data_IF_140159844525
#
_entry.id   IF_140159844525
#
_cell.length_a   1.000
_cell.length_b   1.000
_cell.length_c   1.000
_cell.angle_alpha   90.00
_cell.angle_beta   90.00
_cell.angle_gamma   90.00
#
_symmetry.space_group_name_H-M   'P 1'
#
loop_
_entity.id
_entity.type
_entity.pdbx_description
1 polymer ?
#
# COMPACT_ATOMS: atom_id res chain seq x y z
N UNK A 1 10.55 7.56 -0.76
CA UNK A 1 9.40 7.58 -1.35
C UNK A 1 8.80 7.20 -2.34
N UNK A 2 7.77 6.84 -3.01
CA UNK A 2 7.30 6.16 -3.71
C UNK A 2 6.35 7.21 -4.83
N UNK A 3 6.65 7.79 -6.13
CA UNK A 3 5.30 8.55 -7.26
C UNK A 3 5.11 7.03 -7.60
N UNK A 4 3.47 7.17 -7.50
CA UNK A 4 2.53 6.33 -8.41
C UNK A 4 1.68 7.05 -9.45
N UNK A 5 1.96 7.10 -10.34
CA UNK A 5 1.18 7.22 -11.35
C UNK A 5 0.29 6.55 -12.07
N UNK A 6 -0.80 6.97 -12.39
CA UNK A 6 -1.98 5.76 -13.20
C UNK A 6 -1.41 6.07 -14.53
N UNK A 7 -1.72 4.66 -15.39
CA UNK A 7 -2.19 3.80 -14.60
C UNK A 7 -0.76 2.58 -14.12
N UNK A 8 0.19 2.44 -13.98
CA UNK A 8 1.21 1.75 -13.84
C UNK A 8 2.48 1.81 -13.57
N UNK A 9 2.57 3.63 -13.49
CA UNK A 9 4.45 3.89 -13.17
C UNK A 9 4.82 4.72 -12.06
N UNK A 10 5.71 3.97 -11.45
CA UNK A 10 7.01 4.48 -10.26
C UNK A 10 7.75 5.37 -10.83
N UNK A 11 7.96 6.68 -10.45
CA UNK A 11 9.27 7.49 -10.51
C UNK A 11 10.16 7.31 -9.84
N UNK A 12 11.22 6.92 -10.27
CA UNK A 12 12.33 7.04 -9.23
C UNK A 12 12.51 8.35 -8.61
N UNK A 13 13.25 8.55 -8.08
CA UNK A 13 13.49 9.56 -7.10
C UNK A 13 14.76 10.85 -7.13
N UNK A 14 14.69 11.73 -6.94
CA UNK A 14 15.46 13.26 -7.38
C UNK A 14 15.86 14.29 -6.73
N UNK A 15 15.26 13.93 -5.63
CA UNK A 15 15.65 15.48 -4.52
C UNK A 15 16.04 15.45 -2.77
N UNK A 16 16.89 15.53 -2.39
CA UNK A 16 17.51 15.64 -1.23
C UNK A 16 16.89 16.28 0.05
N UNK A 17 15.46 16.68 -0.11
CA UNK A 17 14.90 17.29 0.88
C UNK A 17 13.59 16.68 1.23
N UNK A 18 13.06 15.52 1.66
CA UNK A 18 11.94 15.01 2.13
C UNK A 18 11.58 14.63 3.67
N UNK A 19 12.25 15.28 4.69
CA UNK A 19 12.39 14.86 6.24
C UNK A 19 11.03 15.96 6.43
N UNK A 20 10.77 17.12 5.85
CA UNK A 20 9.95 18.53 6.47
C UNK A 20 8.63 17.91 5.51
N UNK A 21 8.33 17.40 4.21
CA UNK A 21 7.30 17.15 3.73
C UNK A 21 6.21 16.79 4.42
N UNK A 22 4.64 17.68 4.35
CA UNK A 22 3.98 17.20 4.87
C UNK A 22 2.90 16.17 4.88
N UNK A 23 3.29 15.34 3.99
CA UNK A 23 2.96 13.90 3.88
C UNK A 23 3.37 12.77 5.26
N UNK A 24 3.90 13.18 5.70
CA UNK A 24 4.40 12.48 7.10
C UNK A 24 3.57 12.87 8.19
N UNK A 25 2.99 13.80 8.31
CA UNK A 25 1.61 14.12 8.89
C UNK A 25 0.31 13.61 8.71
N UNK A 26 0.43 12.89 7.58
CA UNK A 26 -1.02 12.60 7.37
C UNK A 26 -1.57 11.07 8.20
N UNK A 27 -2.54 11.12 8.23
CA UNK A 27 -3.60 9.47 8.53
C UNK A 27 -2.75 8.33 7.77
N UNK A 28 -2.23 7.27 8.85
CA UNK A 28 -2.08 6.10 7.90
C UNK A 28 -3.56 5.44 7.66
N UNK A 29 -3.82 4.82 6.73
CA UNK A 29 -5.39 4.36 6.03
C UNK A 29 -5.53 3.05 7.18
N UNK A 30 -7.15 2.73 7.13
CA UNK A 30 -7.54 1.70 8.19
C UNK A 30 -6.53 0.18 8.26
N UNK A 31 -7.21 -0.25 6.77
CA UNK A 31 -5.86 -1.38 6.68
C UNK A 31 -4.54 -1.86 6.99
N UNK A 32 -4.06 -0.58 6.36
CA UNK A 32 -2.24 -0.55 6.35
C UNK A 32 -2.39 -0.17 7.87
N UNK A 33 -2.59 0.76 8.56
CA UNK A 33 -2.38 0.51 10.21
C UNK A 33 -3.01 -0.61 10.86
N UNK A 34 -3.91 -1.14 10.37
CA UNK A 34 -4.51 -2.96 11.32
C UNK A 34 -3.64 -3.88 11.13
N UNK A 35 -2.64 -3.64 10.12
CA UNK A 35 -1.40 -4.82 9.75
C UNK A 35 -0.54 -4.27 10.16
N UNK A 36 -0.46 -2.89 10.56
CA UNK A 36 1.16 -2.26 11.17
C UNK A 36 1.81 -1.70 10.40
N UNK A 37 1.80 -1.54 8.95
CA UNK A 37 1.58 -0.95 8.03
C UNK A 37 2.10 0.36 7.40
N UNK A 38 3.25 1.50 8.16
CA UNK A 38 2.65 2.53 8.34
C UNK A 38 3.07 3.40 7.03
N UNK A 39 1.86 2.88 6.28
CA UNK A 39 1.89 4.16 4.68
C UNK A 39 1.19 5.23 5.03
N UNK A 40 1.63 6.46 4.36
CA UNK A 40 0.79 7.76 4.59
C UNK A 40 0.94 8.33 2.94
N UNK A 41 -0.22 9.00 2.59
CA UNK A 41 0.10 9.21 1.23
C UNK A 41 -0.58 11.10 1.04
N UNK A 42 0.00 11.23 0.23
CA UNK A 42 -0.19 12.93 -0.44
C UNK A 42 -0.44 13.23 -2.10
N UNK A 43 -1.65 13.71 -2.35
CA UNK A 43 -1.90 13.62 -4.03
C UNK A 43 -1.40 15.06 -3.77
N UNK A 44 -0.39 14.87 -5.56
CA UNK A 44 0.31 16.09 -6.33
C UNK A 44 -0.61 16.85 -7.18
N UNK A 45 -1.77 16.11 -7.39
CA UNK A 45 -2.29 16.83 -8.11
C UNK A 45 -2.26 16.39 -9.66
N UNK A 46 -3.18 15.62 -10.88
CA UNK A 46 -2.92 15.62 -11.76
C UNK A 46 -3.94 15.97 -12.46
N UNK A 47 -3.64 16.46 -13.39
CA UNK A 47 -4.60 16.94 -14.87
C UNK A 47 -4.97 16.11 -15.92
N UNK A 48 -6.14 15.83 -15.98
CA UNK A 48 -6.46 14.87 -17.36
C UNK A 48 -7.68 15.83 -17.83
N UNK A 49 -8.08 15.95 -19.29
CA UNK A 49 -9.37 15.73 -19.94
C UNK A 49 -10.81 14.92 -19.68
N UNK A 50 -9.79 13.74 -19.36
CA UNK A 50 -10.22 12.73 -19.06
C UNK A 50 -10.52 12.46 -17.94
N UNK A 51 -11.79 12.07 -16.82
CA UNK A 51 -12.04 11.57 -15.78
C UNK A 51 -11.25 10.11 -15.48
N UNK A 52 -11.65 9.73 -16.35
CA UNK A 52 -11.19 7.92 -16.01
C UNK A 52 -9.54 7.43 -15.98
N UNK A 53 -9.04 8.53 -16.79
CA UNK A 53 -7.41 8.43 -16.69
C UNK A 53 -7.49 8.91 -15.34
N UNK A 54 -7.21 9.20 -14.54
CA UNK A 54 -7.16 9.82 -13.35
C UNK A 54 -7.47 8.67 -11.96
N UNK A 55 -7.98 7.44 -12.35
CA UNK A 55 -8.41 6.26 -12.05
C UNK A 55 -7.32 5.53 -11.28
N UNK A 56 -7.12 5.73 -9.69
CA UNK A 56 -5.59 4.97 -10.00
C UNK A 56 -6.65 3.89 -8.38
N UNK A 57 -6.65 2.89 -9.16
CA UNK A 57 -7.21 1.45 -8.34
C UNK A 57 -6.16 1.09 -7.17
N UNK A 58 -4.57 1.10 -7.19
CA UNK A 58 -3.86 1.02 -5.86
C UNK A 58 -4.02 1.20 -4.97
N UNK A 59 -4.57 2.84 -5.16
CA UNK A 59 -4.72 4.24 -4.13
C UNK A 59 -5.96 3.99 -3.78
N UNK A 60 -7.04 3.29 -4.53
CA UNK A 60 -8.03 3.25 -3.84
C UNK A 60 -8.34 2.12 -2.92
N UNK A 61 -7.94 0.71 -3.01
CA UNK A 61 -7.66 -0.22 -2.43
C UNK A 61 -6.87 -0.13 -1.43
N UNK A 62 -5.85 0.40 -1.43
CA UNK A 62 -5.14 0.97 0.01
C UNK A 62 -6.04 1.89 0.77
N UNK A 63 -7.06 2.42 0.38
CA UNK A 63 -8.02 3.22 1.04
C UNK A 63 -9.42 2.31 1.53
N UNK A 64 -9.44 1.23 1.64
CA UNK A 64 -10.48 0.62 2.00
C UNK A 64 -10.81 0.68 3.55
N UNK A 65 -12.04 0.82 3.76
CA UNK A 65 -12.54 1.03 5.30
C UNK A 65 -12.55 -0.64 5.63
N UNK A 66 -12.02 -0.78 7.09
CA UNK A 66 -12.14 -2.12 7.01
C UNK A 66 -13.45 -3.14 7.49
N UNK A 67 -14.46 -2.65 7.30
CA UNK A 67 -15.84 -2.81 8.09
C UNK A 67 -16.99 -2.97 6.94
N UNK A 68 -16.83 -1.97 5.82
CA UNK A 68 -17.44 -2.11 4.33
C UNK A 68 -16.69 -2.01 3.47
N UNK A 69 -15.60 -2.31 3.15
CA UNK A 69 -14.45 -2.73 1.96
C UNK A 69 -14.86 -1.50 0.98
N UNK A 70 -14.93 -0.41 1.12
CA UNK A 70 -14.89 0.66 0.35
C UNK A 70 -14.02 1.26 1.15
N UNK A 71 -13.43 2.41 -0.16
CA UNK A 71 -12.39 2.93 0.12
C UNK A 71 -14.10 4.58 0.74
N UNK A 72 -13.58 5.46 1.00
CA UNK A 72 -14.00 6.80 1.60
C UNK A 72 -14.05 7.56 0.13
N UNK A 73 -15.47 8.20 -0.60
CA UNK A 73 -15.85 8.63 -1.44
C UNK A 73 -14.67 9.62 -2.43
N UNK A 74 -13.55 10.20 -1.25
CA UNK A 74 -12.82 11.05 -1.87
C UNK A 74 -11.52 10.31 -2.49
N UNK A 75 -11.33 9.06 -2.49
CA UNK A 75 -10.56 7.85 -2.97
C UNK A 75 -11.16 6.64 -3.28
N UNK A 76 -12.11 6.93 -3.91
CA UNK A 76 -12.75 6.03 -4.82
C UNK A 76 -12.54 6.39 -6.02
N UNK A 77 -12.25 7.24 -7.06
CA UNK A 77 -12.23 7.56 -8.08
C UNK A 77 -11.12 8.95 -8.25
N UNK A 78 -11.06 9.19 -9.33
CA UNK A 78 -10.45 10.81 -10.24
C UNK A 78 -9.12 10.95 -8.88
N UNK A 79 -8.41 9.96 -8.46
CA UNK A 79 -7.43 10.28 -7.65
C UNK A 79 -6.06 10.87 -8.19
N UNK A 80 -6.27 10.49 -9.13
CA UNK A 80 -4.97 11.15 -9.57
C UNK A 80 -3.37 10.75 -9.10
N UNK A 81 -1.81 11.51 -9.31
CA UNK A 81 -0.84 11.09 -9.30
C UNK A 81 -0.65 11.24 -7.60
N UNK A 82 -0.18 10.12 -6.46
CA UNK A 82 -0.06 10.11 -5.59
C UNK A 82 1.55 10.04 -4.93
N UNK A 83 2.05 10.33 -4.26
CA UNK A 83 3.01 10.11 -3.38
C UNK A 83 2.85 9.04 -2.13
N UNK A 84 3.50 8.16 -2.08
CA UNK A 84 3.40 7.07 -0.82
C UNK A 84 4.71 6.76 -0.01
N UNK A 85 4.84 7.32 1.98
CA UNK A 85 5.91 7.36 2.18
C UNK A 85 5.27 5.90 3.25
N UNK A 86 6.49 6.42 3.84
CA UNK A 86 6.68 5.28 5.36
C UNK A 86 6.28 6.67 5.88
N UNK A 87 5.49 6.43 7.28
CA UNK A 87 5.61 7.68 8.40
C UNK A 87 6.45 7.84 9.01
N UNK A 88 7.47 6.25 9.62
CA UNK A 88 8.21 6.58 10.15
C UNK A 88 9.86 7.02 9.16
N UNK A 89 9.43 7.70 8.20
CA UNK A 89 10.60 7.98 7.45
C UNK A 89 11.54 6.90 6.43
N UNK A 90 11.46 5.46 7.14
CA UNK A 90 12.04 4.63 6.24
C UNK A 90 11.86 4.54 4.88
N UNK A 91 13.35 3.93 4.13
CA UNK A 91 12.84 3.10 2.81
C UNK A 91 11.65 2.89 2.71
N UNK A 92 10.63 3.10 1.24
CA UNK A 92 9.70 2.15 1.34
C UNK A 92 10.06 1.90 -0.40
N UNK A 93 10.32 0.92 -0.83
CA UNK A 93 10.18 0.20 -1.97
C UNK A 93 8.97 -0.13 -2.69
N UNK A 94 9.08 0.02 -4.11
CA UNK A 94 8.05 -0.47 -4.77
C UNK A 94 7.11 -1.77 -4.40
N UNK A 95 8.06 -2.86 -4.08
CA UNK A 95 7.79 -3.96 -3.94
C UNK A 95 7.18 -3.95 -2.63
N UNK A 96 7.37 -3.19 -1.61
CA UNK A 96 6.68 -3.06 -0.05
C UNK A 96 5.28 -2.57 -0.57
N UNK A 97 4.94 -1.55 -1.51
CA UNK A 97 3.95 -0.63 -1.70
C UNK A 97 3.00 -2.02 -2.18
N UNK A 98 3.58 -2.94 -3.60
CA UNK A 98 2.95 -4.20 -3.87
C UNK A 98 2.21 -4.81 -2.98
N UNK A 99 3.08 -5.22 -1.90
CA UNK A 99 2.54 -6.62 -1.09
C UNK A 99 1.17 -5.98 -0.64
N UNK A 100 1.14 -4.46 0.04
CA UNK A 100 0.08 -4.15 0.48
C UNK A 100 -1.02 -3.81 -0.04
N UNK A 101 -0.79 -3.17 -1.61
CA UNK A 101 -1.72 -3.03 -2.37
C UNK A 101 -2.75 -4.86 -2.59
N UNK A 102 -1.76 -5.77 -2.58
CA UNK A 102 -1.96 -6.79 -3.12
C UNK A 102 -2.89 -7.50 -1.77
N UNK A 103 -2.71 -7.21 -1.04
CA UNK A 103 -3.52 -7.77 0.33
C UNK A 103 -4.67 -7.17 0.36
N UNK A 104 -4.75 -5.77 -0.09
CA UNK A 104 -5.94 -5.44 0.10
C UNK A 104 -7.04 -5.32 -0.81
N UNK A 105 -6.28 -6.09 -2.01
CA UNK A 105 -7.52 -6.52 -3.06
C UNK A 105 -7.49 -8.25 -2.51
N UNK A 106 -6.83 -8.99 -1.69
CA UNK A 106 -7.27 -10.11 -1.28
C UNK A 106 -8.40 -9.79 -0.53
N UNK A 107 -8.39 -8.63 0.92
CA UNK A 107 -9.01 -8.27 1.46
C UNK A 107 -10.43 -8.08 0.96
N UNK A 108 -10.51 -7.75 -0.65
CA UNK A 108 -12.01 -7.53 -1.22
C UNK A 108 -12.37 -8.51 -1.82
N UNK A 109 -11.95 -9.86 -2.31
CA UNK A 109 -11.90 -10.81 -2.77
C UNK A 109 -12.65 -11.17 -1.52
N UNK A 110 -12.29 -11.42 -0.42
CA UNK A 110 -12.98 -12.10 0.62
C UNK A 110 -14.37 -11.15 0.93
N UNK A 111 -14.67 -9.87 1.32
CA UNK A 111 -15.79 -9.33 1.63
C UNK A 111 -16.97 -10.04 -0.35
N UNK A 112 -15.86 -10.18 -1.10
CA UNK A 112 -17.20 -10.76 -2.28
C UNK A 112 -17.41 -12.03 -2.30
N UNK A 113 -17.19 -12.89 -1.31
CA UNK A 113 -17.63 -14.20 -1.01
C UNK A 113 -19.36 -14.03 0.32
N UNK A 114 -18.80 -12.80 0.20
CA UNK A 114 -20.25 -12.66 1.47
C UNK A 114 -20.62 -12.78 2.85
N UNK A 115 -19.30 -13.21 2.98
CA UNK A 115 -19.43 -13.41 4.75
C UNK A 115 -18.86 -11.91 5.71
N UNK A 116 -19.17 -11.32 4.42
CA UNK A 116 -18.96 -9.56 5.65
C UNK A 116 -17.52 -9.24 5.97
N UNK A 117 -16.81 -8.03 6.98
CA UNK A 117 -15.79 -7.80 7.15
C UNK A 117 -15.05 -9.19 7.29
N UNK A 118 -13.66 -9.32 6.61
CA UNK A 118 -12.50 -10.42 7.06
C UNK A 118 -11.86 -10.10 8.18
N UNK A 119 -12.17 -9.91 9.16
CA UNK A 119 -11.28 -9.38 10.77
C UNK A 119 -10.42 -10.04 11.04
N UNK A 120 -10.36 -11.20 11.12
CA UNK A 120 -9.43 -12.37 10.73
C UNK A 120 -7.77 -12.09 10.22
N UNK A 121 -7.98 -11.64 8.93
CA UNK A 121 -6.98 -11.12 7.97
C UNK A 121 -6.26 -9.18 9.12
N UNK A 122 -7.02 -8.48 9.67
CA UNK A 122 -6.57 -6.71 10.38
C UNK A 122 -5.58 -7.42 11.26
N UNK A 123 -4.57 -8.16 11.06
CA UNK A 123 -3.30 -8.47 12.37
C UNK A 123 -2.15 -8.53 11.33
N UNK A 124 -0.62 -7.60 11.85
CA UNK A 124 0.47 -7.87 11.13
C UNK A 124 0.81 -9.59 10.97
N UNK A 125 0.50 -10.71 12.33
CA UNK A 125 0.83 -11.87 11.33
C UNK A 125 -0.13 -12.21 10.51
N UNK A 126 -1.08 -11.95 10.61
CA UNK A 126 -1.83 -12.19 9.17
C UNK A 126 -1.94 -11.88 7.64
N UNK A 127 -1.37 -10.85 7.40
CA UNK A 127 -0.41 -10.15 6.74
C UNK A 127 1.27 -11.10 6.16
N UNK A 128 1.85 -10.90 7.34
CA UNK A 128 3.04 -11.74 7.21
C UNK A 128 2.95 -13.26 6.84
N UNK A 129 2.03 -14.17 7.16
CA UNK A 129 1.62 -15.08 6.79
C UNK A 129 1.34 -15.34 5.07
N UNK A 130 0.38 -14.31 4.94
CA UNK A 130 -0.34 -14.29 3.66
C UNK A 130 1.26 -14.10 2.50
N UNK A 131 1.99 -13.11 2.82
CA UNK A 131 3.24 -12.50 2.08
C UNK A 131 3.91 -13.40 1.90
N UNK A 132 4.17 -14.61 2.94
CA UNK A 132 5.23 -15.75 2.66
C UNK A 132 4.73 -16.20 1.71
N UNK A 133 3.47 -16.55 0.96
CA UNK A 133 2.39 -17.39 0.28
C UNK A 133 3.02 -16.33 -1.32
N UNK A 134 2.27 -15.45 -0.82
CA UNK A 134 2.23 -14.38 -2.21
C UNK A 134 3.46 -14.69 -2.85
N UNK A 135 5.11 -14.47 -2.17
CA UNK A 135 6.39 -14.28 -2.17
C UNK A 135 6.81 -15.20 -2.55
N UNK A 136 6.02 -16.76 -2.15
CA UNK A 136 6.62 -18.13 -2.88
C UNK A 136 6.07 -18.12 -3.83
N UNK A 137 4.95 -17.47 -4.58
CA UNK A 137 4.05 -17.70 -5.97
C UNK A 137 4.59 -16.56 -7.09
N UNK A 138 5.03 -15.18 -6.58
CA UNK A 138 5.79 -14.17 -7.45
C UNK A 138 7.38 -14.51 -7.65
N UNK A 139 8.26 -15.60 -6.95
CA UNK A 139 9.42 -16.28 -7.22
C UNK A 139 9.46 -16.87 -8.19
N UNK A 140 8.21 -17.33 -8.66
CA UNK A 140 7.95 -18.52 -9.84
C UNK A 140 8.28 -17.43 -10.99
N UNK A 141 7.52 -16.12 -10.94
CA UNK A 141 7.63 -15.15 -11.73
C UNK A 141 9.03 -14.20 -11.73
N UNK A 142 9.42 -13.84 -10.40
CA UNK A 142 10.78 -12.62 -10.56
C UNK A 142 11.91 -13.51 -9.80
N UNK A 143 13.11 -12.79 -10.49
CA UNK A 143 14.17 -13.19 -9.80
C UNK A 143 14.48 -12.38 -7.86
N UNK A 144 14.86 -12.98 -7.07
CA UNK A 144 15.00 -13.05 -5.02
C UNK A 144 15.18 -13.59 -4.64
N UNK A 145 15.72 -13.47 -3.49
CA UNK A 145 16.00 -15.21 -2.45
C UNK A 145 14.77 -15.23 -1.10
N UNK A 146 14.36 -13.94 -1.30
CA UNK A 146 13.14 -13.90 -0.21
C UNK A 146 13.45 -14.19 1.39
N UNK A 147 13.43 -13.67 2.99
CA UNK A 147 13.30 -13.60 3.73
C UNK A 147 13.93 -12.67 4.48
N UNK A 148 14.52 -12.59 6.28
CA UNK A 148 15.06 -11.41 6.25
C UNK A 148 16.02 -10.63 5.39
N UNK A 149 16.90 -11.61 5.13
CA UNK A 149 18.21 -10.95 4.02
C UNK A 149 17.73 -10.64 2.83
N UNK A 150 16.13 -10.66 2.06
CA UNK A 150 16.07 -10.08 1.31
C UNK A 150 15.41 -9.19 1.57
N UNK A 151 15.64 -7.43 1.17
CA UNK A 151 15.41 -6.27 0.99
C UNK A 151 14.52 -5.62 0.72
N UNK A 152 13.76 -6.17 0.24
CA UNK A 152 12.24 -6.62 -0.61
C UNK A 152 11.32 -7.48 0.67
N UNK A 153 11.78 -7.99 1.59
CA UNK A 153 10.99 -8.63 2.11
C UNK A 153 10.18 -8.00 3.23
N UNK A 154 9.11 -7.98 3.43
CA UNK A 154 8.18 -7.32 3.96
C UNK A 154 8.43 -7.72 5.70
N UNK A 155 8.63 -9.07 6.10
CA UNK A 155 9.67 -9.85 7.16
C UNK A 155 10.59 -9.05 7.68
N UNK A 156 11.56 -8.68 6.67
CA UNK A 156 13.05 -7.72 7.15
C UNK A 156 12.93 -6.57 7.45
N UNK A 157 11.16 -5.69 7.58
CA UNK A 157 11.09 -4.40 7.57
C UNK A 157 9.97 -4.48 9.11
N UNK A 158 10.56 -3.98 10.02
CA UNK A 158 10.48 -3.90 11.61
C UNK A 158 9.08 -2.62 11.50
N UNK A 159 7.98 -3.17 11.91
CA UNK A 159 7.02 -2.45 12.45
C UNK A 159 7.11 -1.04 13.25
N UNK A 160 6.95 0.22 12.76
CA UNK A 160 6.97 0.77 13.74
C UNK A 160 6.50 0.71 15.27
N UNK A 161 5.28 0.37 15.29
CA UNK A 161 4.19 0.20 16.33
C UNK A 161 4.48 -1.06 17.40
N UNK A 162 5.75 -1.52 17.32
CA UNK A 162 6.29 -2.35 18.30
C UNK A 162 6.94 -1.75 19.23
N UNK A 163 6.73 -2.62 20.80
CA UNK A 163 7.10 -1.72 22.19
C UNK A 163 7.53 -3.00 22.55
#
# INVERSE_FOLDING_TARGET
MVWFDPPYQTIPDHSDHWADHPIFSNFVPPIPRLIEVPLVFHRVGSQSADRADLDNQVITYLHIDSESGFAPPSWQSHIGTVLVARKDQKTLRPQHLEGVWMYCDHILDLFGDGEGAPTHMYRRQAFEEWWKDYCKEQKKLRRGTGGENDPDDWRAVQSPYVT
#
